data_IF_395436815739
#
_entry.id   IF_395436815739
#
_cell.length_a   1.000
_cell.length_b   1.000
_cell.length_c   1.000
_cell.angle_alpha   90.00
_cell.angle_beta   90.00
_cell.angle_gamma   90.00
#
_symmetry.space_group_name_H-M   'P 1'
#
loop_
_entity.id
_entity.type
_entity.pdbx_description
1 polymer ?
#
# COMPACT_ATOMS: atom_id res chain seq x y z
N UNK A 1 -15.74 6.20 -10.61
CA UNK A 1 -14.98 5.14 -9.94
C UNK A 1 -15.67 5.27 -9.04
N UNK A 2 -17.03 4.90 -8.42
CA UNK A 2 -17.12 4.88 -7.03
C UNK A 2 -16.16 4.78 -6.05
N UNK A 3 -16.26 5.52 -4.88
CA UNK A 3 -15.66 5.99 -4.02
C UNK A 3 -15.47 4.33 -2.58
N UNK A 4 -14.88 4.23 -1.90
CA UNK A 4 -14.43 3.87 -0.98
C UNK A 4 -15.86 4.14 0.32
N UNK A 5 -16.66 3.04 0.64
CA UNK A 5 -17.69 3.89 1.37
C UNK A 5 -17.32 3.60 3.05
N UNK A 6 -15.97 2.90 3.11
CA UNK A 6 -16.02 2.64 4.45
C UNK A 6 -14.34 2.26 4.28
N UNK A 7 -13.86 1.76 5.61
CA UNK A 7 -12.57 1.26 5.71
C UNK A 7 -12.61 -0.19 5.56
N UNK A 8 -13.86 -0.95 5.25
CA UNK A 8 -13.61 -2.74 4.98
C UNK A 8 -13.44 -2.39 3.76
N UNK A 9 -13.82 -1.56 2.63
CA UNK A 9 -13.72 -1.95 1.49
C UNK A 9 -12.58 -1.50 0.81
N UNK A 10 -11.76 -0.03 1.70
CA UNK A 10 -10.52 0.47 1.60
C UNK A 10 -9.37 -0.99 1.40
N UNK A 11 -9.72 -2.06 2.91
CA UNK A 11 -8.48 -3.04 3.35
C UNK A 11 -8.81 -3.67 2.05
N UNK A 12 -10.42 -4.12 1.62
CA UNK A 12 -10.43 -5.36 0.85
C UNK A 12 -9.39 -4.97 -0.59
N UNK A 13 -9.58 -3.94 -0.91
CA UNK A 13 -9.38 -3.44 -2.45
C UNK A 13 -8.00 -3.38 -2.20
N UNK A 14 -7.01 -2.96 -1.13
CA UNK A 14 -5.48 -2.92 -1.03
C UNK A 14 -5.34 -4.36 -0.92
N UNK A 15 -6.16 -5.71 -0.09
CA UNK A 15 -6.00 -6.80 -0.12
C UNK A 15 -5.75 -7.43 -1.75
N UNK A 16 -6.52 -7.13 -2.48
CA UNK A 16 -6.93 -7.58 -4.27
C UNK A 16 -5.78 -7.29 -4.90
N UNK A 17 -5.26 -5.72 -4.44
CA UNK A 17 -4.23 -4.86 -5.59
C UNK A 17 -3.16 -5.70 -4.79
N UNK A 18 -2.57 -6.03 -3.62
CA UNK A 18 -1.55 -6.80 -3.41
C UNK A 18 -1.61 -7.93 -3.96
N UNK A 19 -2.56 -9.18 -3.67
CA UNK A 19 -2.55 -10.19 -4.36
C UNK A 19 -1.97 -10.39 -6.04
N UNK A 20 -2.81 -9.35 -6.56
CA UNK A 20 -2.71 -9.31 -8.14
C UNK A 20 -0.97 -8.73 -8.26
N UNK A 21 -0.27 -8.22 -7.87
CA UNK A 21 0.54 -7.70 -8.15
C UNK A 21 1.84 -8.73 -7.44
N UNK A 22 1.57 -9.51 -6.45
CA UNK A 22 2.20 -10.51 -5.52
C UNK A 22 2.21 -12.13 -6.60
N UNK A 23 1.32 -12.25 -7.57
CA UNK A 23 1.04 -13.47 -8.36
C UNK A 23 2.03 -13.58 -8.92
N UNK A 24 3.05 -12.83 -9.03
CA UNK A 24 4.69 -13.33 -10.28
C UNK A 24 5.75 -13.69 -8.71
N UNK A 25 6.46 -14.89 -9.05
CA UNK A 25 7.48 -14.64 -8.37
C UNK A 25 8.82 -13.79 -8.02
N UNK A 26 9.25 -13.53 -7.09
CA UNK A 26 9.95 -12.05 -7.25
C UNK A 26 11.92 -13.13 -7.17
N UNK A 27 12.10 -12.60 -8.58
CA UNK A 27 13.46 -12.81 -8.46
C UNK A 27 14.95 -12.04 -7.70
N UNK A 28 14.29 -11.68 -6.49
CA UNK A 28 15.57 -11.18 -5.89
C UNK A 28 15.95 -11.82 -4.94
N UNK A 29 17.53 -11.65 -4.43
CA UNK A 29 18.51 -12.23 -3.32
C UNK A 29 17.69 -12.12 -2.09
N UNK A 30 17.86 -12.76 -1.39
CA UNK A 30 17.78 -12.12 0.39
C UNK A 30 18.35 -10.68 0.32
N UNK A 31 19.49 -10.42 0.41
CA UNK A 31 20.32 -9.31 0.26
C UNK A 31 19.36 -7.95 0.08
N UNK A 32 18.84 -8.28 -1.28
CA UNK A 32 18.29 -7.31 -2.05
C UNK A 32 17.04 -7.37 -1.46
N UNK A 33 16.27 -7.62 -1.18
CA UNK A 33 14.79 -7.77 -0.73
C UNK A 33 15.25 -7.13 0.78
N UNK A 34 16.18 -7.85 1.81
CA UNK A 34 16.52 -6.87 2.89
C UNK A 34 16.54 -5.24 2.87
N UNK A 35 17.60 -5.24 2.37
CA UNK A 35 18.11 -3.93 1.95
C UNK A 35 16.81 -2.88 1.07
N UNK A 36 16.05 -3.72 0.18
CA UNK A 36 14.76 -2.89 0.06
C UNK A 36 13.39 -2.43 0.84
N UNK A 37 13.21 -3.45 2.41
CA UNK A 37 13.25 -2.99 3.05
C UNK A 37 13.25 -2.21 4.49
N UNK A 38 14.93 -2.40 4.43
CA UNK A 38 15.21 -1.33 5.10
C UNK A 38 15.69 -0.23 4.56
N UNK A 39 15.37 0.03 3.64
CA UNK A 39 16.27 1.16 2.45
C UNK A 39 14.85 2.45 3.11
N UNK A 40 15.26 3.68 2.11
CA UNK A 40 15.05 4.66 2.14
C UNK A 40 13.47 4.58 0.72
N UNK A 41 12.54 5.36 1.01
CA UNK A 41 11.31 5.06 -0.07
C UNK A 41 12.12 5.29 -1.46
N UNK A 42 11.55 4.49 -2.31
CA UNK A 42 11.52 5.14 -3.60
C UNK A 42 10.81 6.14 -4.37
N UNK A 43 11.49 6.78 -5.18
CA UNK A 43 10.97 7.91 -5.94
C UNK A 43 10.31 7.61 -7.81
N UNK A 44 10.96 6.28 -7.54
CA UNK A 44 10.12 5.54 -8.55
C UNK A 44 9.29 4.50 -8.29
N UNK A 45 8.98 4.50 -7.11
CA UNK A 45 7.79 3.53 -6.96
C UNK A 45 6.71 4.32 -5.82
N UNK A 46 6.95 5.77 -6.01
CA UNK A 46 5.76 7.17 -5.27
C UNK A 46 5.37 7.46 -7.13
N UNK A 47 6.34 7.37 -7.79
CA UNK A 47 5.63 7.53 -9.56
C UNK A 47 5.10 6.71 -10.08
N UNK A 48 5.48 5.47 -9.52
CA UNK A 48 4.51 3.97 -9.96
C UNK A 48 3.28 4.11 -9.39
N UNK A 49 3.05 4.71 -8.35
CA UNK A 49 1.91 4.69 -7.78
C UNK A 49 0.97 5.92 -8.31
N UNK A 50 1.64 7.14 -8.57
CA UNK A 50 1.06 8.39 -8.91
C UNK A 50 0.46 8.02 -10.64
N UNK A 51 1.51 7.12 -11.36
CA UNK A 51 0.59 6.76 -12.72
C UNK A 51 -0.36 5.42 -12.86
N UNK A 52 -0.66 4.46 -11.82
CA UNK A 52 -1.62 4.10 -11.02
C UNK A 52 -2.68 4.59 -11.12
N UNK A 53 -2.88 5.25 -10.32
CA UNK A 53 -3.99 6.65 -10.08
C UNK A 53 -4.62 6.91 -10.97
N UNK A 54 -3.82 7.73 -12.01
CA UNK A 54 -3.45 7.94 -13.01
C UNK A 54 -4.66 7.41 -14.16
N UNK A 55 -4.36 6.14 -14.37
CA UNK A 55 -3.67 5.45 -15.81
C UNK A 55 -4.97 3.92 -15.36
N UNK A 56 -5.27 3.63 -13.92
CA UNK A 56 -5.98 2.62 -13.57
C UNK A 56 -5.06 1.08 -14.27
N UNK A 57 -3.78 1.54 -14.34
CA UNK A 57 -3.18 0.45 -15.34
C UNK A 57 -2.02 0.16 -14.31
N UNK A 58 -1.71 -1.55 -14.22
CA UNK A 58 -0.69 -1.77 -12.94
C UNK A 58 1.06 -1.38 -14.01
N UNK A 59 1.78 -0.33 -13.13
CA UNK A 59 2.77 -0.27 -13.85
C UNK A 59 3.55 -1.30 -13.78
N UNK A 60 4.31 -1.51 -15.05
CA UNK A 60 5.56 -2.75 -15.22
C UNK A 60 6.86 -2.23 -14.17
N UNK A 61 7.12 -3.02 -13.31
CA UNK A 61 8.09 -2.47 -12.48
C UNK A 61 9.23 -3.52 -12.21
N UNK A 62 10.39 -3.43 -11.95
CA UNK A 62 11.26 -4.14 -11.59
C UNK A 62 11.02 -4.81 -10.11
N UNK A 63 11.45 -6.14 -9.55
CA UNK A 63 11.34 -6.56 -8.85
C UNK A 63 12.07 -5.97 -7.42
N UNK A 64 12.70 -5.03 -7.18
CA UNK A 64 12.71 -4.29 -6.13
C UNK A 64 11.44 -3.13 -5.71
N UNK A 65 11.26 -2.68 -6.64
CA UNK A 65 10.10 -1.83 -6.59
C UNK A 65 8.75 -2.52 -6.24
N UNK A 66 8.45 -3.88 -7.03
CA UNK A 66 7.26 -4.43 -7.60
C UNK A 66 7.18 -4.90 -5.25
N UNK A 67 8.09 -5.51 -4.51
CA UNK A 67 8.14 -5.46 -3.57
C UNK A 67 7.98 -4.51 -2.73
N UNK A 68 8.69 -3.05 -2.79
CA UNK A 68 8.06 -2.17 -2.13
C UNK A 68 6.91 -1.84 -2.54
N UNK A 69 6.42 -1.82 -3.21
CA UNK A 69 4.88 -1.30 -3.72
C UNK A 69 4.19 -2.52 -2.92
N UNK A 70 4.37 -3.79 -3.45
CA UNK A 70 3.72 -4.90 -2.47
C UNK A 70 3.60 -4.40 -0.73
N UNK A 71 4.66 -3.84 -0.11
CA UNK A 71 4.87 -3.77 1.04
C UNK A 71 4.25 -2.48 1.53
N UNK A 72 3.94 -1.71 0.42
CA UNK A 72 3.23 -0.17 0.84
C UNK A 72 1.22 -0.77 1.13
N UNK A 73 1.21 -1.57 -0.12
CA UNK A 73 -0.74 -2.39 -0.45
C UNK A 73 -0.53 -2.80 0.64
N UNK A 74 0.33 -3.81 1.58
CA UNK A 74 -0.09 -4.48 3.11
C UNK A 74 -0.14 -3.51 3.61
N UNK A 75 1.10 -2.60 4.24
CA UNK A 75 0.44 -1.95 5.40
C UNK A 75 -0.52 -0.81 5.63
N UNK A 76 -0.80 -0.23 3.73
CA UNK A 76 -2.04 0.46 3.92
C UNK A 76 -3.49 -0.64 4.08
N UNK A 77 -3.64 -1.70 3.80
CA UNK A 77 -4.42 -2.97 4.09
C UNK A 77 -4.64 -2.65 5.78
N UNK A 78 -3.36 -3.25 6.56
CA UNK A 78 -3.55 -3.15 7.66
C UNK A 78 -4.00 -2.28 8.45
N UNK A 79 -3.50 -1.01 8.40
CA UNK A 79 -3.70 0.47 8.66
C UNK A 79 -5.85 0.41 8.76
N UNK A 80 -6.41 0.45 7.43
CA UNK A 80 -7.38 0.23 6.94
C UNK A 80 -8.20 -0.52 7.93
N UNK A 81 -7.54 -1.98 7.88
CA UNK A 81 -8.63 -3.34 9.37
C UNK A 81 -8.50 -2.36 10.47
N UNK A 82 -7.08 -1.83 11.13
CA UNK A 82 -6.83 -1.36 12.30
C UNK A 82 -7.94 0.08 12.75
N UNK A 83 -7.80 0.40 11.90
CA UNK A 83 -9.40 1.73 11.43
C UNK A 83 -10.44 1.05 12.04
N UNK A 84 -10.93 0.28 11.07
CA UNK A 84 -12.06 -0.33 10.84
C UNK A 84 -12.60 -1.40 12.77
N UNK A 85 -11.57 -1.75 13.00
CA UNK A 85 -11.61 -2.61 13.98
C UNK A 85 -12.29 -1.79 15.78
N UNK A 86 -11.50 -0.16 15.40
CA UNK A 86 -11.35 0.75 16.24
C UNK A 86 -12.30 1.73 16.52
N UNK A 87 -12.92 1.79 15.20
CA UNK A 87 -14.37 2.49 14.91
C UNK A 87 -15.44 1.56 14.48
N UNK A 88 -15.97 0.61 14.92
CA UNK A 88 -17.12 -0.38 14.21
C UNK A 88 -18.62 0.56 13.99
N UNK A 89 -19.08 1.67 14.98
CA UNK A 89 -20.03 2.19 14.73
C UNK A 89 -19.58 3.56 13.81
N UNK A 90 -18.24 3.40 12.69
CA UNK A 90 -18.50 4.32 11.61
C UNK A 90 -18.65 5.68 11.49
N UNK A 91 -18.07 6.04 12.71
CA UNK A 91 -18.42 7.39 13.37
C UNK A 91 -16.70 8.58 12.53
N UNK A 92 -15.65 7.36 12.28
CA UNK A 92 -14.55 8.16 11.70
C UNK A 92 -14.54 8.43 10.13
N UNK A 93 -15.81 8.82 9.66
CA UNK A 93 -16.08 9.08 8.32
C UNK A 93 -15.84 8.01 7.07
N UNK A 94 -16.44 7.74 5.84
CA UNK A 94 -16.13 7.76 4.65
C UNK A 94 -14.95 8.39 3.59
N UNK A 95 -14.43 8.05 3.35
CA UNK A 95 -13.41 8.29 1.97
C UNK A 95 -14.18 8.80 0.64
N UNK A 96 -14.37 10.09 0.47
CA UNK A 96 -14.59 10.97 -0.05
C UNK A 96 -13.99 10.86 -1.84
N UNK A 97 -12.78 10.69 -1.63
CA UNK A 97 -11.79 10.80 -3.20
C UNK A 97 -10.82 9.42 -2.95
N UNK A 98 -10.98 8.95 -3.98
CA UNK A 98 -10.32 7.25 -4.60
C UNK A 98 -9.18 7.98 -4.27
N UNK A 99 -8.75 8.80 -5.23
CA UNK A 99 -7.33 8.98 -5.75
C UNK A 99 -6.77 9.81 -4.20
N UNK A 100 -6.75 10.77 -4.09
CA UNK A 100 -6.17 11.46 -2.48
C UNK A 100 -6.12 10.00 -1.53
N UNK A 101 -7.24 9.34 -1.42
CA UNK A 101 -7.25 8.09 -0.77
C UNK A 101 -5.94 7.17 -0.76
N UNK A 102 -5.53 6.86 -2.32
CA UNK A 102 -4.66 5.62 -2.56
C UNK A 102 -3.46 6.74 -2.25
N UNK A 103 -3.67 8.00 -2.53
CA UNK A 103 -1.92 8.65 -2.56
C UNK A 103 -1.88 8.88 -0.66
N UNK A 104 -3.03 9.18 -0.32
CA UNK A 104 -2.43 9.29 1.12
C UNK A 104 -1.94 8.08 1.87
N UNK A 105 -2.34 6.62 1.42
CA UNK A 105 -2.39 5.72 2.42
C UNK A 105 -1.07 5.29 1.39
N UNK A 106 -0.59 4.92 0.50
CA UNK A 106 0.43 4.68 -0.20
C UNK A 106 1.91 5.28 -0.62
N UNK A 107 1.38 6.71 -0.29
CA UNK A 107 2.72 7.62 0.05
C UNK A 107 2.88 8.09 1.11
N UNK A 108 1.76 8.74 1.13
CA UNK A 108 2.10 9.73 2.49
C UNK A 108 2.38 9.17 3.81
N UNK A 109 1.48 8.17 4.04
CA UNK A 109 1.63 7.25 5.30
C UNK A 109 2.58 6.26 5.41
N UNK A 110 3.18 5.37 3.98
CA UNK A 110 4.41 4.44 3.65
C UNK A 110 5.66 5.92 4.19
N UNK A 111 5.97 6.66 3.76
CA UNK A 111 6.77 7.59 3.94
C UNK A 111 6.98 8.40 5.55
N UNK A 112 5.59 8.24 6.25
CA UNK A 112 5.45 8.83 7.41
C UNK A 112 5.67 7.70 8.27
N UNK A 113 4.77 6.86 8.73
CA UNK A 113 4.85 5.70 9.97
C UNK A 113 4.83 4.42 9.31
N UNK A 114 4.20 4.48 8.22
CA UNK A 114 3.41 2.95 7.76
C UNK A 114 4.77 2.03 7.79
N UNK A 115 6.01 2.74 6.72
CA UNK A 115 7.54 1.52 6.92
C UNK A 115 7.58 1.67 8.44
N UNK A 116 7.45 1.96 9.60
CA UNK A 116 8.19 1.54 10.58
C UNK A 116 6.96 0.64 11.05
N UNK A 117 5.91 0.64 10.86
CA UNK A 117 4.58 -0.34 12.05
C UNK A 117 5.28 -1.18 11.55
N UNK A 118 5.37 -1.28 9.70
CA UNK A 118 5.53 -2.75 9.53
C UNK A 118 7.09 -3.63 9.53
N UNK A 119 7.99 -2.73 9.92
CA UNK A 119 9.43 -3.46 10.50
C UNK A 119 9.11 -3.90 11.80
N UNK A 120 8.21 -2.72 12.85
CA UNK A 120 8.48 -3.07 14.04
C UNK A 120 7.41 -4.44 14.75
N UNK A 121 6.69 -4.69 13.28
CA UNK A 121 5.59 -5.74 12.94
C UNK A 121 6.35 -7.22 13.12
N UNK A 122 7.41 -7.15 13.18
CA UNK A 122 8.65 -8.30 12.20
C UNK A 122 9.14 -9.02 14.06
N UNK A 123 8.98 -8.12 15.02
CA UNK A 123 9.26 -8.33 16.52
C UNK A 123 8.61 -9.30 17.03
#
# INVERSE_FOLDING_TARGET
MDAFKDWSQAACFFGEQAELLGGHELRLSWHAAFERVCGVCSSTTDRAVRSYIAKREWPVLEDTDRLELLLRLQCARWYCADLNAKDPLGQLMGLEDCEATITRLLIDYWRGAGRLEWLGSLE
#
